data_IF_134713025099
#
_entry.id   IF_134713025099
#
_cell.length_a   1.000
_cell.length_b   1.000
_cell.length_c   1.000
_cell.angle_alpha   90.00
_cell.angle_beta   90.00
_cell.angle_gamma   90.00
#
_symmetry.space_group_name_H-M   'P 1'
#
loop_
_entity.id
_entity.type
_entity.pdbx_description
1 polymer ?
#
# COMPACT_ATOMS: atom_id res chain seq x y z
N UNK A 1 -30.99 65.11 -4.32
CA UNK A 1 -29.83 64.19 -4.38
C UNK A 1 -29.03 64.15 -5.27
N UNK A 2 -27.49 64.16 -5.14
CA UNK A 2 -26.94 65.30 -6.57
C UNK A 2 -26.14 63.81 -7.65
N UNK A 3 -26.51 64.04 -8.74
CA UNK A 3 -26.60 63.08 -9.93
C UNK A 3 -24.91 62.70 -9.98
N UNK A 4 -24.08 63.45 -9.21
CA UNK A 4 -22.57 62.86 -9.02
C UNK A 4 -22.48 61.86 -8.33
N UNK A 5 -23.31 62.42 -7.12
CA UNK A 5 -23.20 61.37 -5.60
C UNK A 5 -23.68 59.80 -5.95
N UNK A 6 -24.72 59.35 -7.05
CA UNK A 6 -25.37 58.40 -7.23
C UNK A 6 -24.89 57.97 -8.09
N UNK A 7 -23.84 58.51 -9.33
CA UNK A 7 -22.52 57.83 -9.91
C UNK A 7 -21.66 57.45 -9.38
N UNK A 8 -20.98 57.72 -8.58
CA UNK A 8 -20.16 57.30 -8.11
C UNK A 8 -20.38 56.28 -6.87
N UNK A 9 -21.52 56.12 -6.15
CA UNK A 9 -22.18 55.18 -5.62
C UNK A 9 -21.93 53.31 -6.36
N UNK A 10 -22.83 54.19 -7.43
CA UNK A 10 -22.96 52.75 -8.53
C UNK A 10 -21.37 52.18 -8.99
N UNK A 11 -20.80 53.10 -9.12
CA UNK A 11 -18.89 52.69 -9.52
C UNK A 11 -18.72 52.00 -8.56
N UNK A 12 -18.52 52.30 -7.36
CA UNK A 12 -17.85 51.72 -5.80
C UNK A 12 -18.74 50.42 -5.69
N UNK A 13 -19.75 49.91 -6.24
CA UNK A 13 -20.43 48.70 -6.24
C UNK A 13 -20.12 47.77 -6.74
N UNK A 14 -20.14 48.41 -8.36
CA UNK A 14 -19.34 47.64 -9.26
C UNK A 14 -18.11 47.28 -9.16
N UNK A 15 -16.81 47.71 -8.77
CA UNK A 15 -15.84 47.65 -8.40
C UNK A 15 -15.28 46.26 -7.44
N UNK A 16 -16.40 46.85 -6.07
CA UNK A 16 -16.35 46.20 -4.89
C UNK A 16 -17.22 44.63 -5.58
N UNK A 17 -18.09 44.73 -6.25
CA UNK A 17 -18.78 43.48 -6.68
C UNK A 17 -17.78 42.47 -7.95
N UNK A 18 -17.20 43.16 -8.65
CA UNK A 18 -16.15 42.50 -9.37
C UNK A 18 -14.93 41.99 -8.42
N UNK A 19 -14.31 43.03 -7.46
CA UNK A 19 -13.12 42.40 -6.37
C UNK A 19 -14.36 40.69 -5.78
N UNK A 20 -15.26 40.83 -5.45
CA UNK A 20 -15.60 39.80 -4.80
C UNK A 20 -15.99 38.49 -5.80
N UNK A 21 -16.74 38.75 -6.85
CA UNK A 21 -16.97 37.87 -7.67
C UNK A 21 -15.51 37.10 -8.19
N UNK A 22 -14.10 38.36 -8.96
CA UNK A 22 -13.53 38.15 -8.80
C UNK A 22 -12.32 36.70 -7.73
N UNK A 23 -12.52 37.13 -6.36
CA UNK A 23 -12.06 36.57 -4.86
C UNK A 23 -13.09 34.85 -5.05
N UNK A 24 -14.04 35.38 -5.27
CA UNK A 24 -15.14 33.85 -5.38
C UNK A 24 -14.11 33.06 -6.40
N UNK A 25 -14.51 33.12 -7.34
CA UNK A 25 -13.56 32.74 -8.75
C UNK A 25 -12.10 32.21 -8.49
N UNK A 26 -11.28 33.08 -7.44
CA UNK A 26 -10.19 32.65 -7.55
C UNK A 26 -9.67 31.35 -6.27
N UNK A 27 -11.13 31.29 -5.39
CA UNK A 27 -10.82 30.23 -4.38
C UNK A 27 -11.53 29.10 -5.01
N UNK A 28 -12.83 29.10 -5.47
CA UNK A 28 -13.40 27.94 -6.43
C UNK A 28 -12.09 27.32 -6.57
N UNK A 29 -11.42 28.45 -7.90
CA UNK A 29 -10.53 27.66 -8.82
C UNK A 29 -9.65 26.71 -7.45
N UNK A 30 -8.84 27.00 -6.69
CA UNK A 30 -7.89 26.88 -5.59
C UNK A 30 -8.36 25.89 -4.86
N UNK A 31 -9.69 25.47 -4.31
CA UNK A 31 -10.21 24.28 -3.96
C UNK A 31 -10.68 23.29 -5.18
N UNK A 32 -10.63 23.72 -5.94
CA UNK A 32 -10.51 22.49 -6.90
C UNK A 32 -9.61 22.10 -7.09
N UNK A 33 -8.34 23.02 -7.38
CA UNK A 33 -7.15 22.55 -7.73
C UNK A 33 -6.90 21.04 -6.06
N UNK A 34 -6.54 21.32 -5.24
CA UNK A 34 -6.57 21.18 -3.86
C UNK A 34 -7.03 19.73 -4.08
N UNK A 35 -8.56 19.56 -4.34
CA UNK A 35 -9.30 18.38 -4.54
C UNK A 35 -8.50 17.00 -5.50
N UNK A 36 -8.54 18.04 -6.36
CA UNK A 36 -8.03 17.16 -7.48
C UNK A 36 -6.33 16.76 -7.45
N UNK A 37 -5.97 17.43 -6.61
CA UNK A 37 -4.41 16.92 -6.38
C UNK A 37 -4.42 16.29 -5.30
N UNK A 38 -5.40 16.08 -4.64
CA UNK A 38 -5.95 15.31 -3.18
C UNK A 38 -6.24 13.87 -3.58
N UNK A 39 -7.05 14.21 -4.89
CA UNK A 39 -7.24 12.30 -5.25
C UNK A 39 -6.44 12.10 -6.51
N UNK A 40 -5.28 12.82 -7.17
CA UNK A 40 -4.82 12.42 -7.75
C UNK A 40 -3.70 11.77 -6.69
N UNK A 41 -3.37 12.48 -5.77
CA UNK A 41 -2.13 11.61 -4.92
C UNK A 41 -2.70 10.07 -4.31
N UNK A 42 -3.92 10.33 -4.10
CA UNK A 42 -4.41 9.15 -3.48
C UNK A 42 -4.81 8.06 -4.48
N UNK A 43 -5.25 8.59 -5.55
CA UNK A 43 -5.16 7.16 -6.33
C UNK A 43 -3.55 6.48 -6.58
N UNK A 44 -2.46 7.27 -6.29
CA UNK A 44 -1.32 6.59 -7.10
C UNK A 44 -0.61 5.69 -5.73
N UNK A 45 -1.41 6.18 -4.20
CA UNK A 45 -1.30 5.42 -3.97
C UNK A 45 -1.85 3.99 -3.24
N UNK A 46 -2.97 4.03 -3.86
CA UNK A 46 -4.48 3.03 -3.82
C UNK A 46 -3.86 2.05 -5.18
N UNK A 47 -3.44 2.41 -6.34
CA UNK A 47 -2.94 1.86 -7.37
C UNK A 47 -1.80 0.90 -7.05
N UNK A 48 -0.84 1.67 -6.50
CA UNK A 48 0.79 0.80 -6.47
C UNK A 48 0.28 -0.61 -5.88
N UNK A 49 -0.21 -1.50 -6.34
CA UNK A 49 0.12 -2.76 -6.15
C UNK A 49 1.03 -3.58 -6.46
N UNK A 50 1.85 -4.37 -5.74
CA UNK A 50 2.70 -5.80 -6.19
C UNK A 50 1.92 -7.30 -6.30
N UNK A 51 2.06 -7.77 -7.15
CA UNK A 51 1.72 -9.19 -7.10
C UNK A 51 2.17 -10.20 -6.33
N UNK A 52 1.93 -11.01 -5.64
CA UNK A 52 2.74 -12.22 -4.94
C UNK A 52 3.22 -13.05 -5.57
N UNK A 53 4.77 -13.72 -5.62
CA UNK A 53 5.09 -14.73 -6.58
C UNK A 53 5.45 -15.77 -5.65
N UNK A 54 5.45 -15.82 -4.70
CA UNK A 54 5.63 -16.64 -3.27
C UNK A 54 5.24 -16.11 -1.93
N UNK A 55 5.13 -17.10 -0.81
CA UNK A 55 4.92 -16.70 0.20
C UNK A 55 5.70 -18.24 1.54
N UNK A 56 6.32 -17.29 2.13
CA UNK A 56 6.75 -18.93 3.06
C UNK A 56 6.83 -18.19 4.08
N UNK A 57 6.73 -18.87 5.33
CA UNK A 57 6.96 -18.88 7.20
C UNK A 57 8.87 -18.50 7.34
N UNK A 58 8.09 -17.18 7.98
CA UNK A 58 9.44 -16.20 8.37
C UNK A 58 9.64 -16.35 9.77
N UNK A 59 10.64 -17.51 10.19
CA UNK A 59 11.47 -17.95 11.57
C UNK A 59 12.52 -17.32 11.95
N UNK A 60 12.40 -16.29 13.02
CA UNK A 60 13.19 -14.87 13.60
C UNK A 60 14.17 -15.92 14.06
N UNK A 61 15.63 -15.65 14.03
CA UNK A 61 16.52 -16.30 15.00
C UNK A 61 16.99 -15.96 16.46
N UNK A 62 16.93 -16.68 17.25
CA UNK A 62 17.20 -18.01 17.48
C UNK A 62 16.12 -18.76 16.80
N UNK A 63 15.72 -19.68 16.32
CA UNK A 63 15.00 -20.34 15.83
C UNK A 63 13.15 -20.65 17.04
N UNK A 64 12.72 -19.53 17.04
CA UNK A 64 11.36 -19.66 17.47
C UNK A 64 10.29 -20.79 16.85
N UNK A 65 10.08 -21.90 17.39
CA UNK A 65 8.74 -22.52 16.68
C UNK A 65 7.47 -22.21 16.64
N UNK A 66 7.31 -21.02 16.51
CA UNK A 66 6.03 -20.60 16.11
C UNK A 66 6.50 -19.04 15.60
N UNK A 67 5.99 -18.44 14.61
CA UNK A 67 5.67 -17.06 13.76
C UNK A 67 4.09 -16.26 13.49
N UNK A 68 3.71 -15.36 13.57
CA UNK A 68 3.06 -14.66 13.22
C UNK A 68 3.80 -13.90 11.62
N UNK A 69 4.44 -14.32 11.25
CA UNK A 69 5.24 -13.03 10.41
C UNK A 69 5.36 -14.07 9.06
N UNK A 70 5.45 -13.72 7.79
CA UNK A 70 5.64 -14.53 6.70
C UNK A 70 6.38 -13.67 5.72
N UNK A 71 7.46 -14.63 5.23
CA UNK A 71 8.26 -13.74 4.16
C UNK A 71 7.70 -14.01 2.71
N UNK A 72 7.17 -12.46 1.71
CA UNK A 72 6.62 -12.64 0.91
C UNK A 72 7.82 -12.31 -0.85
N UNK A 73 7.88 -13.35 -1.04
CA UNK A 73 8.26 -12.41 -2.97
C UNK A 73 7.31 -12.09 -3.84
N UNK A 74 7.32 -10.57 -3.87
CA UNK A 74 6.10 -9.89 -4.94
C UNK A 74 7.35 -9.36 -6.09
N UNK A 75 6.52 -9.06 -7.28
CA UNK A 75 6.70 -8.67 -8.35
C UNK A 75 6.01 -6.97 -8.45
N UNK A 76 6.77 -6.11 -9.44
CA UNK A 76 6.37 -4.93 -9.16
C UNK A 76 6.84 -4.32 -10.62
N UNK A 77 5.60 -3.81 -10.93
CA UNK A 77 6.22 -2.71 -12.48
C UNK A 77 6.44 -1.41 -12.09
N UNK A 78 7.51 -0.93 -12.21
CA UNK A 78 7.50 0.20 -12.18
C UNK A 78 8.46 1.16 -13.44
N UNK A 79 7.19 2.37 -14.10
CA UNK A 79 7.74 2.45 -15.67
C UNK A 79 7.43 1.23 -16.66
N UNK A 80 8.93 1.14 -16.89
CA UNK A 80 8.40 -0.21 -18.18
C UNK A 80 9.47 -1.18 -17.81
N UNK A 81 9.67 -1.46 -16.47
CA UNK A 81 11.03 -2.55 -16.05
C UNK A 81 10.11 -3.14 -15.04
N UNK A 82 10.30 -4.20 -14.58
CA UNK A 82 9.96 -5.68 -13.53
C UNK A 82 10.45 -5.64 -12.67
N UNK A 83 10.56 -5.57 -11.61
CA UNK A 83 11.73 -5.98 -10.30
C UNK A 83 10.22 -6.71 -9.58
N UNK A 84 11.45 -7.48 -8.74
CA UNK A 84 11.01 -8.61 -7.89
C UNK A 84 11.63 -7.74 -6.25
N UNK A 85 11.61 -8.35 -5.54
CA UNK A 85 11.47 -7.73 -4.34
C UNK A 85 10.97 -8.91 -3.04
N UNK A 86 11.79 -8.78 -1.94
CA UNK A 86 10.79 -9.88 -0.90
C UNK A 86 10.77 -8.56 0.15
N UNK A 87 9.95 -9.37 1.33
CA UNK A 87 9.51 -8.34 2.68
C UNK A 87 9.04 -9.43 3.47
N UNK A 88 8.80 -8.82 4.74
CA UNK A 88 8.52 -9.57 5.90
C UNK A 88 6.54 -8.77 6.22
N UNK A 89 6.26 -9.85 6.63
CA UNK A 89 4.74 -8.89 6.57
C UNK A 89 3.66 -10.21 7.81
N UNK A 90 3.48 -9.51 8.49
CA UNK A 90 2.20 -10.30 9.40
C UNK A 90 1.30 -11.08 8.47
N UNK A 91 0.70 -12.36 9.16
CA UNK A 91 -0.16 -13.23 8.01
C UNK A 91 -1.87 -12.37 8.38
N UNK A 92 -2.18 -11.46 9.46
CA UNK A 92 -3.14 -10.92 9.53
C UNK A 92 -3.42 -9.93 8.05
N UNK A 93 -2.02 -9.73 7.35
CA UNK A 93 -2.60 -9.25 5.79
C UNK A 93 -3.64 -10.01 5.25
N UNK A 94 -3.24 -11.04 5.36
CA UNK A 94 -3.87 -12.10 4.35
C UNK A 94 -5.12 -13.18 4.78
N UNK A 95 -5.08 -13.32 6.28
CA UNK A 95 -5.97 -13.77 6.91
C UNK A 95 -7.06 -12.82 8.17
N UNK A 96 -7.93 -12.41 8.26
CA UNK A 96 -8.74 -11.58 8.94
C UNK A 96 -9.04 -12.35 10.53
N UNK A 97 -8.72 -13.64 10.48
CA UNK A 97 -8.81 -14.51 11.72
C UNK A 97 -8.13 -14.07 12.97
N UNK A 98 -8.71 -14.02 14.19
CA UNK A 98 -8.25 -13.66 15.45
C UNK A 98 -6.99 -14.60 15.60
N UNK A 99 -5.91 -14.13 15.23
CA UNK A 99 -4.43 -14.30 15.83
C UNK A 99 -4.07 -15.49 15.06
N UNK A 100 -3.93 -15.62 13.61
CA UNK A 100 -3.44 -17.18 12.67
C UNK A 100 -1.65 -16.72 13.05
N UNK A 101 -1.57 -18.46 13.04
CA UNK A 101 0.03 -18.71 14.12
C UNK A 101 0.65 -20.09 13.22
N UNK A 102 1.79 -19.88 12.45
CA UNK A 102 2.74 -20.73 12.20
C UNK A 102 3.51 -21.51 13.04
N UNK A 103 3.26 -22.72 13.20
CA UNK A 103 3.86 -23.60 14.42
C UNK A 103 4.62 -24.74 13.45
N UNK A 104 5.73 -24.77 13.65
CA UNK A 104 6.50 -26.47 13.44
C UNK A 104 5.98 -26.97 14.41
N UNK A 105 5.50 -28.24 14.16
CA UNK A 105 4.45 -29.22 14.75
C UNK A 105 6.06 -30.75 14.80
N UNK A 106 6.08 -30.49 16.03
CA UNK A 106 7.30 -31.91 15.97
C UNK A 106 7.32 -32.86 15.93
N UNK A 107 5.49 -33.47 15.68
CA UNK A 107 5.86 -35.25 15.28
C UNK A 107 5.63 -35.14 13.84
N UNK A 108 5.70 -34.09 13.27
CA UNK A 108 5.51 -34.12 11.50
C UNK A 108 6.86 -33.36 11.04
N UNK A 109 7.55 -32.52 11.79
CA UNK A 109 8.74 -32.07 11.08
C UNK A 109 8.14 -30.73 10.02
N UNK A 110 6.40 -30.48 9.41
CA UNK A 110 6.18 -29.87 9.26
C UNK A 110 5.50 -28.41 9.57
N UNK A 111 5.70 -27.24 9.07
CA UNK A 111 4.47 -26.44 9.72
C UNK A 111 3.25 -26.51 9.69
N UNK A 112 2.20 -25.78 10.96
CA UNK A 112 1.19 -25.77 10.98
C UNK A 112 0.35 -24.83 10.46
N UNK A 113 -0.20 -24.09 9.99
CA UNK A 113 -1.02 -22.73 10.29
C UNK A 113 -2.28 -23.14 10.81
N UNK A 114 -2.11 -22.26 12.12
CA UNK A 114 -3.24 -22.52 12.62
C UNK A 114 -4.74 -21.14 12.57
N UNK A 115 -5.60 -21.47 11.62
CA UNK A 115 -6.92 -20.54 11.56
C UNK A 115 -8.16 -20.79 12.75
N UNK A 116 -7.61 -20.03 13.66
CA UNK A 116 -8.97 -20.03 14.53
C UNK A 116 -9.12 -21.71 15.22
N UNK A 117 -10.20 -21.92 15.72
CA UNK A 117 -10.34 -23.38 16.85
C UNK A 117 -10.33 -24.57 16.09
N UNK A 118 -10.08 -24.83 15.19
CA UNK A 118 -10.70 -25.68 14.00
C UNK A 118 -9.87 -26.12 12.80
N UNK A 119 -9.68 -25.04 12.02
CA UNK A 119 -8.68 -24.94 11.11
C UNK A 119 -7.17 -24.67 11.01
N UNK A 120 -7.36 -25.87 10.26
CA UNK A 120 -5.27 -26.39 10.51
C UNK A 120 -5.14 -26.90 9.05
N UNK A 121 -4.05 -26.04 8.44
CA UNK A 121 -3.10 -26.29 7.33
C UNK A 121 -1.78 -26.42 7.48
N UNK A 122 -1.50 -27.83 7.02
CA UNK A 122 0.02 -28.44 7.53
C UNK A 122 0.51 -28.15 6.01
N UNK A 123 1.50 -28.01 6.20
CA UNK A 123 2.57 -28.30 4.66
C UNK A 123 2.90 -26.69 4.43
N UNK A 124 4.47 -26.45 4.25
CA UNK A 124 4.92 -24.86 3.00
C UNK A 124 3.82 -24.38 2.23
N UNK A 125 3.68 -25.59 0.93
CA UNK A 125 3.01 -25.66 -0.26
C UNK A 125 1.53 -25.43 0.16
N UNK A 126 0.77 -26.11 1.26
CA UNK A 126 -0.57 -25.91 1.55
C UNK A 126 -1.05 -24.64 2.23
N UNK A 127 0.12 -23.91 3.13
CA UNK A 127 0.07 -22.38 3.85
C UNK A 127 0.51 -21.67 2.65
N UNK A 128 1.26 -21.50 1.58
CA UNK A 128 1.28 -20.59 0.60
C UNK A 128 -0.02 -20.56 -0.31
N UNK A 129 -0.71 -21.78 -0.11
CA UNK A 129 -1.84 -21.84 -1.47
C UNK A 129 -3.00 -21.39 -0.97
N UNK A 130 -2.96 -21.43 0.40
CA UNK A 130 -4.24 -20.98 1.57
C UNK A 130 -4.11 -19.13 1.64
N UNK A 131 -2.83 -18.57 1.67
CA UNK A 131 -2.49 -17.58 2.06
C UNK A 131 -2.70 -16.64 0.86
N UNK A 132 -2.00 -17.70 -0.31
CA UNK A 132 -2.45 -16.57 -1.76
C UNK A 132 -3.70 -16.76 -2.20
N UNK A 133 -4.79 -17.54 -2.12
CA UNK A 133 -6.27 -17.94 -2.02
C UNK A 133 -6.74 -16.56 -1.80
N UNK A 134 -6.35 -16.20 -0.24
CA UNK A 134 -6.95 -15.23 0.30
C UNK A 134 -6.97 -14.10 -0.23
N UNK A 135 -5.08 -13.83 -0.48
CA UNK A 135 -5.05 -12.46 -1.20
C UNK A 135 -3.16 -12.27 -2.21
N UNK A 136 -3.73 -12.73 -3.43
CA UNK A 136 -2.65 -12.25 -4.12
C UNK A 136 -2.01 -11.21 -4.43
N UNK A 137 -2.43 -10.25 -4.02
CA UNK A 137 -1.34 -8.64 -3.87
C UNK A 137 -1.49 -7.97 -2.74
N UNK A 138 -0.50 -7.09 -2.25
CA UNK A 138 0.40 -6.41 -1.52
C UNK A 138 0.03 -5.48 -1.86
N UNK A 139 -0.44 -4.52 -0.99
CA UNK A 139 -0.16 -3.05 -1.42
C UNK A 139 1.02 -2.27 -0.67
N UNK A 140 1.65 -1.38 -2.02
CA UNK A 140 2.98 -1.10 -1.84
C UNK A 140 3.03 0.47 -1.44
N UNK A 141 3.22 1.12 -0.65
CA UNK A 141 3.02 2.37 -0.46
C UNK A 141 3.73 3.40 -1.20
N UNK A 142 5.08 3.03 -2.05
CA UNK A 142 5.58 3.67 -3.08
C UNK A 142 5.99 2.53 -3.79
N UNK A 143 5.91 2.57 -5.22
CA UNK A 143 6.57 1.49 -6.27
C UNK A 143 7.97 2.61 -6.72
N UNK A 144 8.63 2.71 -5.89
CA UNK A 144 10.17 2.75 -5.90
C UNK A 144 10.93 1.73 -6.91
N UNK A 145 12.06 2.15 -7.30
CA UNK A 145 12.94 1.62 -7.87
C UNK A 145 13.59 0.32 -6.85
N UNK A 146 13.93 0.77 -5.63
CA UNK A 146 14.49 0.11 -4.39
C UNK A 146 13.03 -0.63 -3.76
N UNK A 147 13.40 -1.57 -3.79
CA UNK A 147 12.10 -2.62 -3.31
C UNK A 147 11.87 -2.86 -1.69
N UNK A 148 13.05 -2.54 -1.33
CA UNK A 148 13.07 -2.43 0.49
C UNK A 148 12.63 -1.37 0.93
N UNK A 149 12.04 -0.18 0.18
CA UNK A 149 11.82 1.02 0.63
C UNK A 149 9.95 0.96 -0.21
N UNK A 150 9.30 0.12 -0.60
CA UNK A 150 8.37 0.02 -0.74
C UNK A 150 7.41 -0.31 0.21
N UNK A 151 7.45 -0.55 1.37
CA UNK A 151 6.81 -1.60 2.47
C UNK A 151 6.86 -0.97 3.91
N UNK A 152 5.42 -0.18 4.31
CA UNK A 152 6.03 0.54 6.11
C UNK A 152 6.41 -0.61 7.25
N UNK A 153 6.53 -2.03 6.72
CA UNK A 153 6.57 -2.84 8.01
C UNK A 153 7.98 -3.45 7.78
N UNK A 154 9.06 -2.80 7.04
CA UNK A 154 10.13 -3.29 6.71
C UNK A 154 11.40 -3.31 7.96
N UNK A 155 10.76 -2.67 9.26
CA UNK A 155 11.43 -2.19 10.80
C UNK A 155 12.30 -3.35 11.09
N UNK A 156 11.16 -4.78 11.07
CA UNK A 156 11.65 -5.86 11.66
C UNK A 156 12.37 -6.59 11.49
N UNK A 157 13.93 -6.75 10.41
CA UNK A 157 14.45 -7.44 10.33
C UNK A 157 14.93 -7.05 9.04
N UNK A 158 16.15 -6.76 8.82
CA UNK A 158 16.85 -5.88 7.68
C UNK A 158 17.99 -6.90 7.05
N UNK A 159 16.93 -8.06 6.38
CA UNK A 159 17.27 -8.67 5.44
C UNK A 159 17.70 -7.43 4.24
N UNK A 160 18.96 -7.69 3.63
CA UNK A 160 19.74 -6.81 2.24
C UNK A 160 18.37 -7.23 1.15
N UNK A 161 17.59 -6.76 0.64
CA UNK A 161 16.60 -7.00 -0.36
C UNK A 161 17.50 -7.22 -1.48
N UNK A 162 17.22 -8.14 -2.06
CA UNK A 162 18.75 -8.45 -2.91
C UNK A 162 17.57 -8.00 -4.38
N UNK A 163 18.01 -7.04 -5.22
CA UNK A 163 17.05 -6.45 -6.40
C UNK A 163 17.73 -7.20 -7.63
N UNK A 164 16.69 -8.51 -8.09
CA UNK A 164 17.07 -8.54 -9.29
C UNK A 164 16.18 -7.86 -10.43
N UNK A 165 16.99 -7.37 -11.10
CA UNK A 165 16.32 -6.82 -12.47
C UNK A 165 15.94 -8.16 -13.48
N UNK A 166 15.17 -8.14 -13.75
CA UNK A 166 14.81 -9.29 -15.12
C UNK A 166 14.62 -8.63 -16.38
N UNK A 167 16.27 -8.71 -16.66
CA UNK A 167 16.52 -8.24 -18.34
C UNK A 167 15.49 -9.38 -18.88
N UNK A 168 14.52 -8.43 -20.05
CA UNK A 168 13.38 -9.24 -21.60
C UNK A 168 14.85 -9.88 -22.15
N UNK A 169 15.09 -11.29 -21.99
CA UNK A 169 15.19 -11.97 -23.41
C UNK A 169 14.20 -11.75 -24.48
N UNK A 170 14.15 -10.66 -25.13
CA UNK A 170 13.28 -11.39 -26.24
C UNK A 170 13.56 -12.91 -27.07
#
# INVERSE_FOLDING_TARGET
MNLAQTVSVYQVALESGALLAGSALLSGICLYLSIRLARWRWQRVANSQAEIIRIRPFYRRPAVPRTRFVEIEYSFKYRKSSYEGSSIVPIRHFIADLGPMIAQDARVDVPVLHCDRNARIVGEEAIEHHLLEGKSRVQVRFLLRDPARNFLASSEGRRKSIVRKRSRHS
#
